data_IF_824936526879
#
_entry.id   IF_824936526879
#
_cell.length_a   1.000
_cell.length_b   1.000
_cell.length_c   1.000
_cell.angle_alpha   90.00
_cell.angle_beta   90.00
_cell.angle_gamma   90.00
#
_symmetry.space_group_name_H-M   'P 1'
#
loop_
_entity.id
_entity.type
_entity.pdbx_description
1 polymer ?
#
# COMPACT_ATOMS: atom_id res chain seq x y z
N UNK A 1 -40.50 33.09 -13.56
CA UNK A 1 -40.08 33.41 -14.90
C UNK A 1 -38.90 32.49 -15.04
N UNK A 2 -38.37 31.66 -16.28
CA UNK A 2 -37.11 30.94 -16.53
C UNK A 2 -36.11 31.81 -16.95
N UNK A 3 -34.79 31.93 -16.99
CA UNK A 3 -34.02 30.31 -17.24
C UNK A 3 -32.99 29.81 -16.78
N UNK A 4 -32.41 28.04 -17.16
CA UNK A 4 -31.18 27.27 -17.57
C UNK A 4 -30.62 28.18 -18.48
N UNK A 5 -29.50 28.24 -18.66
CA UNK A 5 -28.80 27.55 -19.35
C UNK A 5 -27.56 26.08 -18.82
N UNK A 6 -27.68 24.91 -20.44
CA UNK A 6 -27.05 25.22 -21.52
C UNK A 6 -26.08 24.49 -21.82
N UNK A 7 -25.38 23.54 -22.41
CA UNK A 7 -24.46 23.06 -22.45
C UNK A 7 -23.71 23.56 -23.59
N UNK A 8 -22.54 24.01 -23.78
CA UNK A 8 -21.30 23.92 -24.79
C UNK A 8 -20.39 22.57 -25.42
N UNK A 9 -20.76 22.22 -26.31
CA UNK A 9 -19.51 21.49 -27.43
C UNK A 9 -19.09 22.14 -27.49
N UNK A 10 -17.54 22.30 -27.83
CA UNK A 10 -16.73 22.24 -29.23
C UNK A 10 -15.77 21.24 -29.61
N UNK A 11 -15.80 20.78 -30.79
CA UNK A 11 -15.18 19.74 -31.64
C UNK A 11 -14.89 20.77 -32.53
N UNK A 12 -13.58 20.51 -33.13
CA UNK A 12 -13.18 21.42 -34.40
C UNK A 12 -11.87 21.08 -34.48
N UNK A 13 -10.74 20.15 -35.00
CA UNK A 13 -10.80 19.61 -36.49
C UNK A 13 -9.53 20.34 -36.92
N UNK A 14 -7.95 19.81 -36.77
CA UNK A 14 -7.19 20.61 -37.49
C UNK A 14 -6.79 18.79 -38.99
N UNK A 15 -7.09 19.32 -40.29
CA UNK A 15 -6.15 18.24 -41.49
C UNK A 15 -4.89 18.86 -40.98
N UNK A 16 -3.66 17.70 -41.92
CA UNK A 16 -2.41 17.76 -42.02
C UNK A 16 -1.86 18.29 -42.95
N UNK A 17 -0.37 18.58 -43.28
CA UNK A 17 0.17 17.99 -44.25
C UNK A 17 1.71 18.69 -44.08
N UNK A 18 2.74 17.66 -44.50
CA UNK A 18 4.20 17.25 -44.28
C UNK A 18 5.39 18.27 -44.32
N UNK A 19 6.19 18.03 -43.58
CA UNK A 19 7.55 17.76 -43.55
C UNK A 19 8.42 18.35 -43.06
N UNK A 20 9.70 17.74 -42.07
CA UNK A 20 10.80 18.28 -41.82
C UNK A 20 11.33 17.77 -40.58
N UNK A 21 12.55 16.54 -40.99
CA UNK A 21 13.60 15.97 -40.07
C UNK A 21 13.92 16.44 -38.78
N UNK A 22 14.09 15.63 -37.52
CA UNK A 22 15.07 15.14 -36.98
C UNK A 22 14.73 14.31 -35.81
N UNK A 23 15.86 13.41 -35.51
CA UNK A 23 15.08 12.51 -34.44
C UNK A 23 15.80 13.15 -33.34
N UNK A 24 16.11 13.02 -32.10
CA UNK A 24 16.18 12.24 -31.37
C UNK A 24 15.32 11.36 -29.96
N UNK A 25 15.73 10.13 -29.81
CA UNK A 25 15.27 9.45 -28.72
C UNK A 25 15.88 9.89 -27.29
N UNK A 26 14.80 9.56 -26.43
CA UNK A 26 15.53 9.96 -24.91
C UNK A 26 15.10 8.25 -24.35
N UNK A 27 16.02 7.59 -24.25
CA UNK A 27 15.43 6.54 -22.79
C UNK A 27 16.72 6.81 -21.98
N UNK A 28 16.31 5.94 -20.68
CA UNK A 28 16.58 6.38 -18.97
C UNK A 28 17.66 6.00 -18.85
N UNK A 29 18.61 6.20 -17.64
CA UNK A 29 19.93 6.21 -17.58
C UNK A 29 19.79 4.81 -16.17
N UNK A 30 20.97 4.57 -15.97
CA UNK A 30 21.25 3.52 -14.90
C UNK A 30 21.92 4.02 -13.83
N UNK A 31 22.04 3.53 -12.66
CA UNK A 31 22.36 3.86 -11.39
C UNK A 31 23.83 4.03 -11.21
N UNK A 32 24.67 4.44 -10.51
CA UNK A 32 26.03 4.85 -9.84
C UNK A 32 26.22 3.43 -9.38
N UNK A 33 27.37 2.93 -9.51
CA UNK A 33 27.91 1.66 -8.72
C UNK A 33 29.82 2.77 -8.57
N UNK A 34 29.61 3.40 -8.11
CA UNK A 34 30.98 4.32 -7.91
C UNK A 34 31.87 4.03 -5.93
N UNK A 35 32.64 2.95 -6.02
CA UNK A 35 33.43 2.59 -4.45
C UNK A 35 34.49 1.85 -4.60
N UNK A 36 34.46 1.18 -6.09
CA UNK A 36 35.52 0.37 -6.07
C UNK A 36 37.10 0.33 -7.12
N UNK A 37 36.99 1.36 -7.66
CA UNK A 37 37.80 1.41 -9.12
C UNK A 37 39.64 2.31 -8.82
N UNK A 38 38.89 2.81 -7.13
CA UNK A 38 40.81 3.62 -6.81
C UNK A 38 41.64 3.25 -6.50
N UNK A 39 41.36 1.79 -6.30
CA UNK A 39 43.12 1.09 -5.99
C UNK A 39 43.66 0.41 -7.39
N UNK A 40 42.93 -0.20 -8.46
CA UNK A 40 43.36 -0.74 -9.18
C UNK A 40 44.36 0.29 -10.41
N UNK A 41 43.96 1.42 -10.35
CA UNK A 41 45.14 2.58 -11.49
C UNK A 41 46.26 2.50 -10.67
N UNK A 42 46.25 3.13 -9.38
CA UNK A 42 48.01 3.20 -8.56
C UNK A 42 48.67 1.72 -8.39
N UNK A 43 48.10 0.29 -8.66
CA UNK A 43 49.10 -0.65 -8.30
C UNK A 43 49.44 -1.15 -9.97
N UNK A 44 48.50 -0.82 -10.99
CA UNK A 44 48.97 -0.73 -12.47
C UNK A 44 50.51 -0.17 -12.93
N UNK A 45 50.18 1.06 -12.20
CA UNK A 45 50.86 2.11 -12.43
C UNK A 45 52.62 1.79 -11.66
N UNK A 46 51.98 1.73 -10.72
CA UNK A 46 53.51 0.97 -9.89
C UNK A 46 54.82 -0.09 -10.76
N UNK A 47 53.69 -0.97 -11.60
CA UNK A 47 54.32 -2.23 -12.43
C UNK A 47 55.57 -1.92 -13.29
N UNK A 48 54.26 -0.81 -14.51
CA UNK A 48 55.08 -0.85 -15.46
C UNK A 48 55.98 0.30 -15.32
N UNK A 49 56.79 0.85 -14.29
CA UNK A 49 57.34 1.87 -13.72
C UNK A 49 59.01 0.80 -13.41
N UNK A 50 58.81 -0.71 -13.85
CA UNK A 50 60.10 -1.59 -13.56
C UNK A 50 60.67 -1.82 -13.81
N UNK A 51 62.28 -1.56 -14.21
CA UNK A 51 63.11 -1.43 -15.59
C UNK A 51 64.08 -3.05 -15.09
N UNK A 52 63.75 -3.79 -16.39
CA UNK A 52 64.14 -4.81 -16.43
C UNK A 52 63.38 -6.46 -16.20
N UNK A 53 63.15 -6.84 -16.87
CA UNK A 53 63.00 -8.72 -16.55
C UNK A 53 61.42 -9.51 -16.99
N UNK A 54 61.55 -9.87 -18.45
CA UNK A 54 60.55 -10.83 -18.54
C UNK A 54 60.79 -12.21 -17.82
N UNK A 55 59.71 -12.48 -17.20
CA UNK A 55 59.32 -13.84 -16.63
C UNK A 55 57.86 -13.60 -16.29
N UNK A 56 56.98 -15.02 -16.43
CA UNK A 56 55.65 -14.89 -15.95
C UNK A 56 55.44 -15.06 -15.04
N UNK A 57 54.16 -14.68 -14.32
CA UNK A 57 53.93 -14.72 -12.89
C UNK A 57 53.72 -16.14 -12.68
N UNK A 58 54.55 -16.73 -11.51
CA UNK A 58 53.97 -17.71 -10.78
C UNK A 58 52.79 -18.03 -10.16
N UNK A 59 52.17 -19.57 -10.43
CA UNK A 59 50.89 -19.64 -9.95
C UNK A 59 49.87 -19.26 -8.63
N UNK A 60 50.99 -18.74 -7.90
CA UNK A 60 50.39 -18.54 -6.28
C UNK A 60 50.19 -16.98 -6.18
N UNK A 61 50.50 -16.49 -7.17
CA UNK A 61 50.31 -14.87 -6.99
C UNK A 61 49.15 -14.28 -8.27
N UNK A 62 48.36 -15.43 -8.79
CA UNK A 62 47.76 -15.42 -9.81
C UNK A 62 46.67 -15.86 -8.69
N UNK A 63 46.92 -17.11 -8.32
CA UNK A 63 45.60 -17.57 -6.84
C UNK A 63 45.30 -16.57 -5.72
N UNK A 64 46.48 -15.98 -5.46
CA UNK A 64 46.46 -15.13 -4.11
C UNK A 64 45.26 -13.65 -4.42
N UNK A 65 45.70 -13.13 -5.97
CA UNK A 65 45.15 -12.02 -6.51
C UNK A 65 43.51 -12.28 -6.98
N UNK A 66 43.35 -13.74 -6.75
CA UNK A 66 41.92 -13.94 -7.31
C UNK A 66 41.17 -14.49 -6.20
N UNK A 67 41.77 -14.87 -4.64
CA UNK A 67 41.30 -15.07 -2.96
C UNK A 67 41.10 -13.59 -2.88
N UNK A 68 41.93 -12.44 -3.29
CA UNK A 68 41.72 -11.45 -2.52
C UNK A 68 40.65 -10.36 -3.19
N UNK A 69 40.60 -10.39 -5.00
CA UNK A 69 39.23 -9.89 -5.44
C UNK A 69 37.68 -10.10 -4.94
N UNK A 70 37.79 -11.54 -4.39
CA UNK A 70 36.54 -11.67 -4.10
C UNK A 70 36.23 -11.51 -2.91
N UNK A 71 37.18 -10.46 -2.19
CA UNK A 71 36.87 -10.20 -0.74
C UNK A 71 36.51 -8.65 -0.54
N UNK A 72 36.45 -7.78 -1.39
CA UNK A 72 35.80 -6.32 -1.74
C UNK A 72 34.24 -6.48 -1.81
N UNK A 73 33.30 -6.47 -0.73
CA UNK A 73 32.10 -6.44 -0.40
C UNK A 73 31.15 -7.24 -1.30
N UNK A 74 30.65 -8.01 -0.63
CA UNK A 74 29.47 -9.05 -0.90
C UNK A 74 28.28 -8.23 -1.67
N UNK A 75 27.44 -7.57 -2.50
CA UNK A 75 26.35 -7.40 -3.00
C UNK A 75 25.38 -7.97 -1.85
N UNK A 76 25.50 -9.17 -2.08
CA UNK A 76 24.69 -10.22 -1.04
C UNK A 76 24.68 -9.44 -0.09
N UNK A 77 25.41 -9.04 1.02
CA UNK A 77 25.56 -8.62 2.44
C UNK A 77 24.71 -7.96 3.12
N UNK A 78 24.79 -6.58 1.89
CA UNK A 78 24.29 -5.58 2.06
C UNK A 78 22.69 -6.05 1.18
N UNK A 79 22.35 -7.06 0.46
CA UNK A 79 20.52 -7.71 -0.33
C UNK A 79 20.22 -8.36 0.95
N UNK A 80 20.97 -8.96 1.98
CA UNK A 80 20.50 -10.22 2.75
C UNK A 80 20.22 -9.04 3.96
N UNK A 81 21.31 -7.91 4.34
CA UNK A 81 20.27 -6.88 5.18
C UNK A 81 19.06 -6.41 4.94
N UNK A 82 19.20 -5.81 4.15
CA UNK A 82 17.35 -4.87 3.33
C UNK A 82 16.27 -6.17 3.56
N UNK A 83 16.74 -7.29 2.95
CA UNK A 83 15.67 -8.43 3.12
C UNK A 83 15.12 -8.54 4.74
N UNK A 84 16.54 -9.13 5.26
CA UNK A 84 16.02 -8.93 6.94
C UNK A 84 15.61 -8.16 7.36
N UNK A 85 15.61 -6.84 6.89
CA UNK A 85 14.81 -5.54 7.57
C UNK A 85 13.37 -5.86 7.06
N UNK A 86 12.87 -6.06 5.51
CA UNK A 86 11.68 -6.03 5.04
C UNK A 86 10.65 -7.34 5.99
N UNK A 87 11.61 -8.34 5.96
CA UNK A 87 11.22 -9.62 6.80
C UNK A 87 10.66 -9.34 8.22
N UNK A 88 11.66 -8.19 9.08
CA UNK A 88 11.12 -7.90 10.24
C UNK A 88 9.74 -6.62 9.98
N UNK A 89 9.76 -6.50 8.87
CA UNK A 89 8.12 -5.43 9.02
C UNK A 89 7.67 -5.63 8.73
N UNK A 90 7.60 -7.06 7.53
CA UNK A 90 6.50 -7.73 7.40
C UNK A 90 5.54 -8.26 8.65
N UNK A 91 6.87 -8.82 9.67
CA UNK A 91 6.23 -9.38 11.15
C UNK A 91 5.73 -8.16 11.78
N UNK A 92 6.37 -7.06 11.37
CA UNK A 92 5.22 -5.97 12.33
C UNK A 92 4.24 -5.47 11.94
N UNK A 93 3.73 -5.44 10.65
CA UNK A 93 2.80 -5.25 9.52
C UNK A 93 1.85 -6.50 9.97
N UNK A 94 1.96 -7.81 10.17
CA UNK A 94 1.39 -8.76 10.48
C UNK A 94 0.68 -8.83 11.82
N UNK A 95 1.59 -8.51 12.80
CA UNK A 95 0.70 -7.95 13.99
C UNK A 95 0.05 -7.23 14.18
N UNK A 96 0.38 -6.08 13.50
CA UNK A 96 -0.44 -4.74 13.63
C UNK A 96 -2.05 -5.25 12.43
N UNK A 97 -2.00 -5.90 11.55
CA UNK A 97 -3.03 -6.72 11.03
C UNK A 97 -3.85 -7.18 11.92
N UNK A 98 -3.47 -8.17 12.93
CA UNK A 98 -4.09 -9.31 13.78
C UNK A 98 -4.50 -8.48 14.65
N UNK A 99 -3.66 -7.34 15.14
CA UNK A 99 -4.66 -6.09 16.75
C UNK A 99 -5.55 -5.06 16.07
N UNK A 100 -5.44 -4.87 14.61
CA UNK A 100 -6.17 -4.45 13.72
C UNK A 100 -7.62 -5.13 13.69
N UNK A 101 -7.60 -6.27 13.24
CA UNK A 101 -8.85 -7.21 12.88
C UNK A 101 -9.78 -7.26 14.39
N UNK A 102 -8.79 -8.04 15.26
CA UNK A 102 -9.31 -8.00 16.56
C UNK A 102 -10.03 -6.91 17.02
N UNK A 103 -9.64 -5.47 16.85
CA UNK A 103 -10.50 -4.17 17.13
C UNK A 103 -11.40 -4.08 16.06
N UNK A 104 -11.52 -4.24 14.81
CA UNK A 104 -13.00 -4.12 14.07
C UNK A 104 -14.08 -5.67 13.74
N UNK A 105 -13.30 -6.57 14.88
CA UNK A 105 -13.89 -7.74 15.03
C UNK A 105 -15.15 -6.70 16.38
N UNK A 106 -14.51 -6.40 17.42
CA UNK A 106 -14.84 -5.66 18.72
C UNK A 106 -15.88 -4.56 18.43
N UNK A 107 -15.78 -3.93 17.34
CA UNK A 107 -16.06 -2.92 16.80
C UNK A 107 -17.44 -3.21 15.85
N UNK A 108 -17.46 -4.19 15.19
CA UNK A 108 -18.74 -4.95 14.62
C UNK A 108 -19.28 -5.46 15.66
N UNK A 109 -18.93 -6.13 16.59
CA UNK A 109 -19.84 -6.70 17.56
C UNK A 109 -20.74 -5.80 18.32
N UNK A 110 -19.11 -4.42 19.24
CA UNK A 110 -20.51 -3.48 19.56
C UNK A 110 -21.42 -2.36 18.53
N UNK A 111 -21.07 -2.61 17.37
CA UNK A 111 -22.18 -1.86 16.51
C UNK A 111 -23.32 -2.61 16.49
N UNK A 112 -23.54 -3.72 16.37
CA UNK A 112 -23.97 -5.18 16.52
C UNK A 112 -25.06 -4.81 17.47
N UNK A 113 -24.49 -5.25 18.62
CA UNK A 113 -25.32 -4.66 19.88
C UNK A 113 -26.26 -3.75 20.12
N UNK A 114 -25.49 -2.92 19.54
CA UNK A 114 -25.97 -1.08 19.20
C UNK A 114 -27.25 -1.06 18.43
N UNK A 115 -27.03 -1.86 17.34
CA UNK A 115 -28.10 -2.14 16.57
C UNK A 115 -29.48 -2.81 17.35
N UNK A 116 -28.98 -4.00 17.78
CA UNK A 116 -29.79 -4.39 18.47
C UNK A 116 -31.00 -3.65 19.77
N UNK A 117 -29.84 -3.01 20.29
CA UNK A 117 -30.38 -1.98 21.97
C UNK A 117 -31.38 -0.91 20.52
N UNK A 118 -31.22 -0.27 19.64
CA UNK A 118 -32.11 0.88 19.10
C UNK A 118 -33.15 0.43 18.62
N UNK A 119 -33.13 -0.89 18.11
CA UNK A 119 -33.98 -1.82 17.73
C UNK A 119 -35.04 -1.50 18.69
N UNK A 120 -34.72 -2.21 20.00
CA UNK A 120 -35.26 -2.57 21.35
C UNK A 120 -36.09 -1.08 21.66
N UNK A 121 -34.98 -0.13 21.82
CA UNK A 121 -35.23 1.24 22.31
C UNK A 121 -36.85 1.57 21.11
N UNK A 122 -36.45 1.78 19.83
CA UNK A 122 -37.70 1.58 18.70
C UNK A 122 -39.24 1.09 19.28
N UNK A 123 -38.97 -0.02 19.58
CA UNK A 123 -40.28 -1.27 19.79
C UNK A 123 -40.86 -0.09 21.23
N UNK A 124 -40.03 -0.14 22.06
CA UNK A 124 -40.61 0.77 22.81
C UNK A 124 -41.05 2.15 22.79
N UNK A 125 -41.11 3.38 21.99
CA UNK A 125 -41.30 4.32 21.84
C UNK A 125 -43.11 3.84 20.87
N UNK A 126 -42.90 2.99 20.33
CA UNK A 126 -44.28 2.16 20.16
C UNK A 126 -45.12 2.28 21.16
N UNK A 127 -45.08 1.80 22.31
CA UNK A 127 -45.82 2.22 23.52
C UNK A 127 -45.77 3.53 24.22
N UNK A 128 -45.19 4.12 24.02
CA UNK A 128 -45.38 5.87 23.75
C UNK A 128 -45.90 6.72 23.44
N UNK A 129 -46.35 6.14 21.90
CA UNK A 129 -47.60 6.93 21.11
C UNK A 129 -48.41 6.00 21.59
N UNK A 130 -48.98 4.85 22.07
CA UNK A 130 -50.38 4.56 22.31
C UNK A 130 -50.62 5.05 24.08
N UNK A 131 -49.48 5.15 24.55
CA UNK A 131 -50.14 6.25 25.88
C UNK A 131 -49.86 7.42 25.60
N UNK A 132 -49.55 7.98 24.87
CA UNK A 132 -49.84 9.41 24.34
C UNK A 132 -51.16 9.82 23.58
N UNK A 133 -51.47 8.75 22.45
CA UNK A 133 -52.75 8.89 21.99
C UNK A 133 -54.28 8.50 23.38
N UNK A 134 -53.54 7.50 24.63
CA UNK A 134 -54.77 7.50 26.24
C UNK A 134 -54.75 8.64 26.51
N UNK A 135 -53.41 9.12 26.54
CA UNK A 135 -53.40 10.60 27.84
C UNK A 135 -54.37 11.43 26.69
N UNK A 136 -54.04 11.59 25.35
CA UNK A 136 -55.23 12.63 24.72
C UNK A 136 -56.69 12.13 24.77
N UNK A 137 -57.19 11.40 24.36
CA UNK A 137 -58.04 10.63 24.87
C UNK A 137 -58.99 10.78 26.17
N UNK A 138 -58.08 10.44 27.08
CA UNK A 138 -58.25 10.99 28.47
C UNK A 138 -58.40 12.28 28.98
N UNK A 139 -57.80 13.40 28.50
CA UNK A 139 -57.50 14.49 28.32
C UNK A 139 -58.86 14.91 27.97
N UNK A 140 -59.62 14.90 26.69
CA UNK A 140 -60.65 15.12 26.19
C UNK A 140 -61.82 14.36 27.16
N UNK A 141 -61.80 13.32 27.41
CA UNK A 141 -62.56 12.82 28.37
C UNK A 141 -62.89 13.93 29.32
N UNK A 142 -61.95 13.93 30.22
CA UNK A 142 -61.75 15.33 31.78
C UNK A 142 -62.48 16.21 31.07
N UNK A 143 -62.18 16.94 29.98
CA UNK A 143 -62.26 18.30 29.50
C UNK A 143 -63.71 18.61 29.19
N UNK A 144 -64.58 17.23 28.80
CA UNK A 144 -66.17 16.57 28.57
C UNK A 144 -66.49 16.58 29.70
N UNK A 145 -65.91 15.93 30.89
CA UNK A 145 -66.43 15.89 32.32
C UNK A 145 -66.67 17.40 33.33
N UNK A 146 -65.50 18.42 32.38
CA UNK A 146 -65.80 19.45 33.63
C UNK A 146 -66.85 20.73 32.94
N UNK A 147 -66.39 20.47 31.25
CA UNK A 147 -67.50 21.41 31.11
C UNK A 147 -69.31 20.55 31.45
N UNK A 148 -69.45 19.66 31.73
CA UNK A 148 -70.67 19.07 31.98
C UNK A 148 -71.24 19.42 33.40
N UNK A 149 -70.15 18.91 34.32
CA UNK A 149 -70.17 19.39 35.21
C UNK A 149 -70.63 20.74 35.46
N UNK A 150 -69.81 21.83 35.20
CA UNK A 150 -70.46 23.52 34.88
C UNK A 150 -71.52 23.45 34.28
N UNK A 151 -71.87 23.03 33.79
CA UNK A 151 -73.59 23.17 33.00
C UNK A 151 -74.50 22.60 33.70
N UNK A 152 -73.96 21.30 34.65
CA UNK A 152 -74.92 21.08 35.79
C UNK A 152 -75.35 21.89 36.54
N UNK A 153 -73.80 22.58 37.41
CA UNK A 153 -73.81 23.55 38.43
C UNK A 153 -74.86 24.89 37.70
N UNK A 154 -74.41 25.27 36.96
CA UNK A 154 -75.18 26.57 36.44
C UNK A 154 -76.79 26.50 36.11
N UNK A 155 -76.90 25.07 35.43
CA UNK A 155 -78.32 24.92 35.43
C UNK A 155 -79.27 25.02 36.45
N UNK A 156 -78.46 24.28 38.03
CA UNK A 156 -79.47 24.32 39.21
C UNK A 156 -79.03 25.64 39.72
N UNK A 157 -78.07 26.25 39.47
CA UNK A 157 -78.11 27.86 39.71
C UNK A 157 -79.50 28.50 39.78
N UNK A 158 -79.14 28.69 38.06
CA UNK A 158 -80.27 29.20 37.55
C UNK A 158 -82.31 28.65 38.05
N UNK A 159 -81.96 27.32 38.32
CA UNK A 159 -83.44 27.00 38.86
C UNK A 159 -83.48 27.79 40.46
N UNK A 160 -82.74 27.07 41.08
CA UNK A 160 -82.64 28.02 42.41
C UNK A 160 -83.07 29.18 42.27
N UNK A 161 -82.36 29.93 41.57
CA UNK A 161 -83.19 31.70 41.28
C UNK A 161 -84.15 31.86 40.63
N UNK A 162 -84.92 30.70 40.15
CA UNK A 162 -86.13 30.56 39.43
C UNK A 162 -87.11 30.46 40.17
N UNK A 163 -86.85 29.75 41.43
CA UNK A 163 -87.70 28.83 42.54
C UNK A 163 -88.38 29.91 43.29
N UNK A 164 -86.66 31.01 43.53
CA UNK A 164 -86.66 32.04 44.76
C UNK A 164 -87.29 33.42 44.30
N UNK A 165 -87.34 33.55 42.63
CA UNK A 165 -88.07 34.35 41.78
C UNK A 165 -89.50 34.11 42.18
N UNK A 166 -90.25 32.60 41.73
CA UNK A 166 -91.33 32.17 42.26
C UNK A 166 -91.95 32.38 43.74
N UNK A 167 -91.08 32.01 44.63
CA UNK A 167 -91.52 32.35 45.73
C UNK A 167 -91.64 33.68 46.40
N UNK A 168 -91.38 34.73 45.67
CA UNK A 168 -90.85 36.24 45.63
C UNK A 168 -92.52 36.74 45.44
N UNK A 169 -92.39 36.40 44.00
CA UNK A 169 -93.84 36.75 43.22
C UNK A 169 -95.03 36.17 43.80
N UNK A 170 -95.03 35.16 44.79
CA UNK A 170 -96.27 34.44 44.92
C UNK A 170 -96.68 34.89 47.12
N UNK A 171 -96.11 35.47 47.28
CA UNK A 171 -95.76 35.68 48.62
C UNK A 171 -97.36 36.43 49.21
N UNK A 172 -98.83 35.99 48.68
CA UNK A 172 -99.80 36.54 48.64
C UNK A 172 -100.99 35.97 48.56
N UNK A 173 -100.74 34.47 48.32
CA UNK A 173 -102.21 33.56 47.98
C UNK A 173 -102.12 32.44 48.44
N UNK A 174 -103.57 31.87 48.75
CA UNK A 174 -103.96 30.79 49.32
C UNK A 174 -103.37 29.94 48.41
N UNK A 175 -102.53 28.62 48.90
CA UNK A 175 -102.05 27.46 48.42
C UNK A 175 -100.56 27.27 48.28
N UNK A 176 -99.87 28.57 49.18
CA UNK A 176 -97.95 28.21 49.42
C UNK A 176 -97.79 27.31 50.23
N UNK A 177 -98.38 26.43 50.84
CA UNK A 177 -97.63 25.56 51.79
C UNK A 177 -97.51 24.33 50.18
N UNK A 178 -98.98 23.86 49.51
CA UNK A 178 -98.84 22.80 48.22
C UNK A 178 -97.33 22.93 47.31
N UNK A 179 -97.63 24.24 46.99
CA UNK A 179 -96.25 25.07 45.91
C UNK A 179 -94.82 24.69 46.44
N UNK A 180 -95.01 25.36 47.91
CA UNK A 180 -93.56 25.38 48.32
C UNK A 180 -92.96 23.80 48.66
N UNK A 181 -93.98 23.12 48.64
CA UNK A 181 -93.50 21.56 48.81
C UNK A 181 -93.43 20.89 47.58
N UNK A 182 -93.87 21.28 46.20
CA UNK A 182 -93.82 20.87 44.71
C UNK A 182 -92.11 21.67 44.41
N UNK A 183 -92.17 22.86 44.96
CA UNK A 183 -90.62 23.41 44.56
C UNK A 183 -89.87 22.73 45.37
N UNK A 184 -89.96 21.96 46.23
CA UNK A 184 -88.89 21.79 48.13
C UNK A 184 -88.65 20.21 46.99
N UNK A 185 -89.65 19.60 46.32
CA UNK A 185 -89.50 18.30 45.63
C UNK A 185 -88.54 18.11 44.40
N UNK A 186 -88.96 19.37 43.26
CA UNK A 186 -88.22 19.83 42.08
C UNK A 186 -86.44 19.44 42.65
N UNK A 187 -86.27 21.14 43.53
CA UNK A 187 -85.53 21.15 44.12
C UNK A 187 -84.27 19.95 44.52
N UNK A 188 -84.73 19.25 45.42
CA UNK A 188 -84.02 17.84 45.75
C UNK A 188 -83.80 17.05 44.79
N UNK A 189 -84.99 16.85 43.61
CA UNK A 189 -84.57 16.13 42.66
C UNK A 189 -83.62 16.53 41.70
N UNK A 190 -83.68 17.80 41.65
CA UNK A 190 -82.51 18.54 40.67
C UNK A 190 -80.87 18.52 41.22
N UNK A 191 -81.29 18.43 42.76
CA UNK A 191 -79.91 18.50 43.17
C UNK A 191 -79.12 17.34 43.79
N UNK A 192 -80.29 15.93 43.35
CA UNK A 192 -79.65 14.21 43.57
C UNK A 192 -78.96 14.30 41.86
N UNK A 193 -79.83 14.69 41.07
CA UNK A 193 -79.44 14.43 40.07
C UNK A 193 -77.88 15.00 39.14
N UNK A 194 -77.41 16.72 39.68
CA UNK A 194 -76.32 17.02 39.42
C UNK A 194 -75.38 16.12 40.33
N UNK A 195 -75.49 16.04 42.07
CA UNK A 195 -74.36 15.84 42.60
C UNK A 195 -74.28 14.02 41.63
N UNK A 196 -74.91 13.54 41.19
CA UNK A 196 -75.06 12.14 40.80
C UNK A 196 -74.13 12.35 39.49
N UNK A 197 -74.01 13.36 38.37
CA UNK A 197 -73.65 13.95 36.98
C UNK A 197 -71.82 14.61 37.74
N UNK A 198 -71.71 15.47 38.71
CA UNK A 198 -70.84 15.51 39.61
C UNK A 198 -69.68 14.50 39.94
N UNK A 199 -70.74 13.74 40.62
CA UNK A 199 -69.84 12.07 41.23
C UNK A 199 -68.79 11.65 40.07
N UNK A 200 -70.11 11.54 38.69
CA UNK A 200 -69.36 10.93 37.48
C UNK A 200 -68.39 11.44 37.02
N UNK A 201 -68.38 13.06 36.74
CA UNK A 201 -67.17 13.72 36.50
C UNK A 201 -65.96 14.08 37.09
N UNK A 202 -65.93 13.74 38.48
CA UNK A 202 -64.88 13.19 39.79
C UNK A 202 -64.26 11.93 39.19
N UNK A 203 -65.12 11.27 39.10
CA UNK A 203 -64.56 9.45 38.71
C UNK A 203 -63.85 9.56 37.35
N UNK A 204 -64.15 10.26 36.33
CA UNK A 204 -63.85 10.20 34.84
C UNK A 204 -62.11 11.16 35.13
N UNK A 205 -62.38 12.42 36.04
CA UNK A 205 -61.44 12.73 36.44
C UNK A 205 -59.92 12.46 36.58
N UNK A 206 -60.66 11.33 37.70
CA UNK A 206 -59.49 10.61 38.62
C UNK A 206 -58.68 9.37 37.74
N UNK A 207 -59.03 8.87 36.93
CA UNK A 207 -59.03 7.86 36.17
C UNK A 207 -58.26 9.19 34.80
N UNK A 208 -58.78 9.86 34.25
CA UNK A 208 -57.60 10.53 33.64
C UNK A 208 -56.52 11.65 33.82
N UNK A 209 -56.53 11.70 35.68
CA UNK A 209 -55.43 11.91 36.36
C UNK A 209 -54.10 10.81 36.81
N UNK A 210 -54.60 9.79 36.51
CA UNK A 210 -53.98 8.89 36.47
C UNK A 210 -53.14 8.23 35.08
N UNK A 211 -53.65 7.81 34.09
CA UNK A 211 -53.26 8.02 32.80
C UNK A 211 -52.25 9.01 32.61
N UNK A 212 -52.85 10.26 32.86
CA UNK A 212 -51.60 11.19 32.45
C UNK A 212 -50.27 11.17 33.44
N UNK A 213 -50.74 10.88 34.77
CA UNK A 213 -49.10 10.38 35.63
C UNK A 213 -48.15 9.28 34.77
N UNK A 214 -49.17 8.22 34.60
CA UNK A 214 -48.26 7.12 33.32
C UNK A 214 -47.57 8.07 32.75
N UNK A 215 -48.07 8.40 31.48
CA UNK A 215 -48.04 8.79 30.35
C UNK A 215 -46.25 9.91 30.80
N UNK A 216 -46.77 10.58 31.97
CA UNK A 216 -45.24 11.45 31.84
C UNK A 216 -44.42 10.79 32.40
N UNK A 217 -44.55 9.59 33.20
CA UNK A 217 -43.42 8.89 33.90
C UNK A 217 -42.50 8.28 32.61
N UNK A 218 -43.38 7.65 31.63
CA UNK A 218 -43.26 6.96 30.58
C UNK A 218 -42.45 8.00 29.37
N UNK A 219 -42.89 9.33 29.66
CA UNK A 219 -42.00 9.90 28.65
C UNK A 219 -40.54 10.49 29.26
N UNK A 220 -40.29 10.45 30.45
CA UNK A 220 -39.31 10.72 31.47
C UNK A 220 -38.11 9.73 30.80
N UNK A 221 -38.36 8.46 31.09
CA UNK A 221 -37.56 7.09 30.92
C UNK A 221 -37.41 7.40 29.43
N UNK A 222 -38.08 7.47 28.77
CA UNK A 222 -37.90 7.15 26.87
C UNK A 222 -36.72 8.31 26.50
N UNK A 223 -37.26 9.56 27.11
CA UNK A 223 -36.27 10.62 26.55
C UNK A 223 -34.53 10.08 27.67
N UNK A 224 -35.00 9.64 28.52
CA UNK A 224 -33.27 9.41 29.09
C UNK A 224 -32.69 8.17 28.50
N UNK A 225 -33.28 7.24 27.93
CA UNK A 225 -33.26 6.21 26.89
C UNK A 225 -32.65 6.69 25.66
N UNK A 226 -33.30 7.05 24.89
CA UNK A 226 -32.93 8.05 24.27
C UNK A 226 -31.44 9.23 24.16
N UNK A 227 -31.27 9.48 25.44
CA UNK A 227 -30.49 10.16 25.50
C UNK A 227 -29.19 9.48 25.38
N UNK A 228 -29.24 8.79 26.48
CA UNK A 228 -28.11 7.18 26.22
C UNK A 228 -27.92 6.44 25.24
N UNK A 229 -28.89 5.83 24.31
CA UNK A 229 -29.09 5.03 23.38
C UNK A 229 -28.14 6.47 22.34
N UNK A 230 -28.25 7.64 22.22
CA UNK A 230 -27.60 8.31 21.24
C UNK A 230 -25.71 8.54 21.55
N UNK A 231 -25.92 9.00 23.09
CA UNK A 231 -24.74 8.69 23.58
C UNK A 231 -23.62 7.70 23.46
N UNK A 232 -24.20 6.10 23.51
CA UNK A 232 -23.77 4.89 22.99
C UNK A 232 -23.20 5.10 21.15
N UNK A 233 -24.08 5.42 20.58
CA UNK A 233 -24.28 5.45 18.91
C UNK A 233 -22.81 6.58 19.13
N UNK A 234 -22.82 7.79 19.48
CA UNK A 234 -21.74 8.78 19.47
C UNK A 234 -20.53 8.24 19.72
N UNK A 235 -20.44 7.31 20.42
CA UNK A 235 -19.55 6.41 21.25
C UNK A 235 -18.96 5.53 19.99
N UNK A 236 -19.15 4.53 19.40
CA UNK A 236 -19.32 3.83 18.62
C UNK A 236 -18.97 4.28 17.41
N UNK A 237 -19.28 5.44 17.16
CA UNK A 237 -18.88 6.59 15.54
C UNK A 237 -17.50 6.66 15.73
N UNK A 238 -17.12 6.95 16.90
CA UNK A 238 -15.55 7.58 17.08
C UNK A 238 -14.77 6.63 17.18
N UNK A 239 -15.20 5.45 17.69
CA UNK A 239 -14.17 3.95 18.13
C UNK A 239 -14.40 3.57 16.42
N UNK A 240 -14.99 3.44 15.72
CA UNK A 240 -14.93 3.19 14.16
C UNK A 240 -14.27 3.92 13.34
N UNK A 241 -14.42 5.58 13.50
CA UNK A 241 -13.26 6.47 12.75
C UNK A 241 -12.00 6.32 13.07
N UNK A 242 -12.00 5.94 14.45
CA UNK A 242 -10.26 5.97 14.81
C UNK A 242 -9.93 4.35 14.12
N UNK A 243 -10.62 3.19 14.29
CA UNK A 243 -10.22 1.84 13.67
C UNK A 243 -10.05 2.10 12.12
N UNK A 244 -11.00 2.69 11.52
CA UNK A 244 -10.78 3.38 10.01
C UNK A 244 -9.53 3.95 9.66
N UNK A 245 -9.40 5.08 10.60
CA UNK A 245 -8.00 5.90 10.59
C UNK A 245 -6.52 4.96 10.37
N UNK A 246 -6.34 3.65 11.27
CA UNK A 246 -5.33 2.83 11.41
C UNK A 246 -5.32 2.21 10.53
N UNK A 247 -6.62 1.16 10.10
CA UNK A 247 -6.56 0.61 8.50
C UNK A 247 -5.81 1.39 7.48
N UNK A 248 -6.01 2.71 7.44
CA UNK A 248 -5.43 3.29 6.26
C UNK A 248 -4.34 3.36 6.35
N UNK A 249 -4.14 3.37 7.80
CA UNK A 249 -2.16 4.44 7.80
C UNK A 249 -1.42 2.25 7.78
N UNK A 250 -2.14 1.16 8.05
CA UNK A 250 -1.72 0.08 8.14
C UNK A 250 -1.88 -0.17 6.30
N UNK A 251 -2.61 -0.32 5.34
CA UNK A 251 -3.17 -0.13 4.26
C UNK A 251 -1.70 0.49 3.72
N UNK A 252 -1.12 1.65 3.62
CA UNK A 252 -0.30 2.32 3.58
C UNK A 252 1.46 1.57 3.50
N UNK A 253 1.51 1.33 5.04
CA UNK A 253 2.70 0.43 5.09
C UNK A 253 3.22 -0.80 4.15
N UNK A 254 1.66 -1.74 4.33
CA UNK A 254 1.65 -2.75 3.45
C UNK A 254 2.07 -2.38 1.97
N UNK A 255 1.73 -1.66 1.20
CA UNK A 255 2.12 -0.79 -0.26
C UNK A 255 3.66 -0.90 0.23
N UNK A 256 3.79 0.39 0.85
CA UNK A 256 5.84 0.17 1.01
C UNK A 256 6.33 -1.24 0.97
N UNK A 257 5.75 -1.83 2.15
CA UNK A 257 6.64 -2.92 2.07
C UNK A 257 6.67 -3.83 0.63
N UNK A 258 5.25 -4.00 0.14
CA UNK A 258 5.43 -4.48 -0.58
C UNK A 258 6.18 -4.00 -2.33
N UNK A 259 5.88 -2.58 -2.31
CA UNK A 259 6.91 -2.12 -3.09
C UNK A 259 8.24 -2.15 -3.13
N UNK A 260 8.88 -2.06 -1.91
CA UNK A 260 10.19 -2.41 -1.44
C UNK A 260 10.71 -4.05 -1.89
N UNK A 261 10.16 -5.20 -1.08
CA UNK A 261 9.82 -6.25 -1.83
C UNK A 261 10.28 -6.45 -3.61
N UNK A 262 9.13 -6.02 -4.33
CA UNK A 262 9.25 -6.00 -5.76
C UNK A 262 10.91 -5.38 -6.25
N UNK A 263 11.22 -4.35 -5.40
CA UNK A 263 12.59 -3.75 -5.71
C UNK A 263 13.60 -5.24 -5.58
N UNK A 264 13.63 -5.93 -4.46
CA UNK A 264 14.41 -6.68 -4.29
C UNK A 264 14.45 -7.65 -4.97
N UNK A 265 13.05 -8.62 -5.71
CA UNK A 265 13.19 -9.27 -6.72
C UNK A 265 13.70 -8.61 -7.95
N UNK A 266 13.98 -7.71 -7.72
CA UNK A 266 14.41 -7.24 -9.71
C UNK A 266 16.07 -7.39 -9.09
N UNK A 267 16.54 -6.58 -8.26
CA UNK A 267 17.92 -7.12 -7.86
C UNK A 267 18.47 -8.03 -7.72
N UNK A 268 17.71 -9.42 -7.31
CA UNK A 268 17.90 -10.19 -7.28
C UNK A 268 18.30 -11.18 -8.32
N UNK A 269 16.85 -10.56 -9.40
CA UNK A 269 17.01 -11.10 -10.61
C UNK A 269 18.34 -10.50 -11.51
N UNK A 270 18.76 -9.28 -11.24
CA UNK A 270 20.11 -8.43 -12.53
C UNK A 270 20.74 -9.23 -11.38
N UNK A 271 21.09 -9.85 -10.82
CA UNK A 271 22.63 -10.58 -9.57
C UNK A 271 22.43 -11.92 -10.58
N UNK A 272 21.26 -12.63 -10.70
CA UNK A 272 21.60 -13.83 -11.47
C UNK A 272 21.91 -13.84 -12.63
N UNK A 273 21.19 -12.96 -13.27
CA UNK A 273 21.35 -13.27 -14.66
C UNK A 273 22.92 -12.25 -14.73
N UNK A 274 23.68 -11.53 -13.85
CA UNK A 274 25.36 -11.20 -14.03
C UNK A 274 26.16 -12.76 -13.42
N UNK A 275 25.90 -13.76 -13.01
CA UNK A 275 26.23 -14.62 -12.31
C UNK A 275 25.83 -15.57 -13.36
N UNK A 276 25.08 -15.85 -14.09
CA UNK A 276 25.12 -16.52 -15.23
C UNK A 276 25.68 -15.66 -16.29
N UNK A 277 25.83 -14.59 -16.89
CA UNK A 277 26.75 -14.32 -17.52
C UNK A 277 28.39 -14.78 -17.48
N UNK A 278 28.97 -14.47 -15.95
CA UNK A 278 30.24 -14.67 -15.51
C UNK A 278 30.40 -16.19 -15.92
N UNK A 279 29.52 -17.22 -15.67
CA UNK A 279 29.16 -18.32 -15.83
C UNK A 279 29.98 -18.88 -16.99
N UNK A 280 29.35 -18.40 -18.15
CA UNK A 280 29.50 -18.35 -19.53
C UNK A 280 30.59 -18.14 -20.10
N UNK A 281 31.45 -16.92 -19.60
CA UNK A 281 32.53 -16.52 -20.08
C UNK A 281 33.58 -17.50 -19.31
N UNK A 282 33.67 -17.71 -18.10
CA UNK A 282 34.14 -19.03 -17.03
C UNK A 282 34.40 -20.39 -18.01
N UNK A 283 33.08 -20.90 -18.69
CA UNK A 283 33.35 -21.71 -19.63
C UNK A 283 33.60 -21.66 -21.05
N UNK A 284 33.67 -20.89 -21.67
CA UNK A 284 34.46 -20.39 -22.79
C UNK A 284 36.18 -20.02 -22.20
N UNK A 285 36.60 -19.78 -21.47
CA UNK A 285 37.87 -19.39 -20.62
C UNK A 285 38.29 -20.84 -21.02
N UNK A 286 37.80 -21.85 -19.83
CA UNK A 286 38.06 -23.42 -20.02
C UNK A 286 37.90 -23.99 -21.13
N UNK A 287 37.24 -23.96 -22.16
CA UNK A 287 37.11 -24.68 -23.17
C UNK A 287 38.32 -24.05 -24.29
N UNK A 288 38.56 -22.76 -23.82
CA UNK A 288 40.20 -22.29 -24.90
C UNK A 288 41.51 -22.39 -23.85
N UNK A 289 41.46 -22.55 -22.70
CA UNK A 289 42.81 -23.28 -22.25
C UNK A 289 42.75 -25.04 -22.27
N UNK A 290 42.02 -25.71 -22.47
CA UNK A 290 41.87 -27.15 -23.12
C UNK A 290 42.38 -27.29 -24.53
N UNK A 291 42.02 -26.32 -25.31
CA UNK A 291 42.73 -26.24 -26.99
C UNK A 291 44.13 -26.01 -27.13
N UNK A 292 44.57 -24.77 -25.87
CA UNK A 292 45.53 -24.27 -25.80
C UNK A 292 46.52 -25.77 -25.61
N UNK A 293 46.32 -26.63 -24.30
CA UNK A 293 46.88 -27.32 -24.43
C UNK A 293 47.05 -28.74 -24.77
N UNK A 294 45.95 -29.19 -25.90
CA UNK A 294 45.95 -29.44 -27.14
C UNK A 294 47.08 -29.45 -28.26
N UNK A 295 46.82 -28.21 -28.41
CA UNK A 295 47.58 -27.35 -29.45
C UNK A 295 49.16 -27.64 -28.69
N UNK A 296 49.48 -26.81 -27.67
CA UNK A 296 50.61 -27.38 -26.62
C UNK A 296 51.56 -28.70 -26.98
N UNK A 297 50.77 -30.04 -26.83
CA UNK A 297 51.32 -31.12 -26.63
C UNK A 297 51.41 -31.69 -27.79
N UNK A 298 51.00 -31.35 -28.90
CA UNK A 298 51.31 -31.51 -30.64
C UNK A 298 52.06 -30.74 -31.36
N UNK A 299 52.43 -29.67 -30.79
CA UNK A 299 53.85 -29.15 -31.02
C UNK A 299 55.09 -29.92 -29.55
N UNK A 300 55.45 -30.58 -28.96
CA UNK A 300 55.58 -31.12 -28.01
C UNK A 300 56.46 -32.84 -28.80
N UNK A 301 55.10 -33.31 -29.41
CA UNK A 301 55.59 -34.31 -30.21
C UNK A 301 55.93 -34.15 -31.27
N UNK A 302 55.76 -32.94 -32.18
CA UNK A 302 56.43 -32.25 -33.42
C UNK A 302 58.00 -31.83 -32.89
N UNK A 303 58.78 -31.52 -32.06
CA UNK A 303 59.79 -31.39 -31.62
C UNK A 303 60.26 -32.56 -31.13
N UNK A 304 59.60 -33.30 -30.74
CA UNK A 304 60.09 -34.67 -30.01
C UNK A 304 60.65 -35.59 -30.95
N UNK A 305 60.01 -35.56 -32.86
CA UNK A 305 60.02 -36.03 -34.07
C UNK A 305 61.45 -35.50 -34.41
N UNK A 306 61.51 -34.66 -34.42
CA UNK A 306 62.44 -33.51 -34.61
C UNK A 306 63.72 -33.81 -34.07
N UNK A 307 64.28 -34.10 -32.89
CA UNK A 307 64.92 -34.36 -31.92
C UNK A 307 65.42 -35.87 -32.46
N UNK A 308 64.31 -36.83 -31.82
CA UNK A 308 64.42 -37.98 -32.82
C UNK A 308 65.40 -38.25 -34.60
N UNK A 309 64.88 -37.62 -35.45
CA UNK A 309 65.41 -37.60 -36.56
C UNK A 309 67.03 -37.05 -36.69
N UNK A 310 67.40 -36.40 -35.67
CA UNK A 310 68.46 -35.21 -35.16
C UNK A 310 69.45 -36.66 -34.91
N UNK A 311 68.98 -36.86 -34.08
CA UNK A 311 69.39 -38.34 -32.66
C UNK A 311 70.00 -39.52 -33.68
N UNK A 312 69.19 -39.72 -34.85
CA UNK A 312 69.50 -40.95 -35.69
C UNK A 312 70.48 -40.58 -36.94
N UNK A 313 70.23 -39.36 -37.29
CA UNK A 313 71.43 -38.89 -37.65
C UNK A 313 72.91 -38.81 -37.50
N UNK A 314 73.03 -38.54 -35.98
CA UNK A 314 74.16 -38.59 -35.33
C UNK A 314 74.55 -39.98 -35.05
N UNK A 315 73.69 -41.02 -34.91
CA UNK A 315 74.01 -42.43 -34.97
C UNK A 315 74.26 -42.86 -35.83
N UNK A 316 74.10 -42.54 -37.58
CA UNK A 316 74.72 -42.89 -38.77
C UNK A 316 76.10 -42.92 -39.15
N UNK A 317 77.01 -41.79 -37.80
CA UNK A 317 78.15 -42.73 -38.16
C UNK A 317 78.94 -43.35 -37.84
N UNK A 318 78.29 -44.63 -37.61
CA UNK A 318 79.02 -45.95 -36.77
C UNK A 318 78.10 -47.07 -37.77
N UNK A 319 77.36 -47.28 -38.61
CA UNK A 319 76.77 -48.37 -39.36
C UNK A 319 76.58 -48.31 -41.01
N UNK A 320 76.71 -49.74 -40.95
CA UNK A 320 76.55 -50.19 -43.08
C UNK A 320 75.20 -49.95 -43.48
N UNK A 321 73.88 -49.26 -42.82
CA UNK A 321 72.56 -48.96 -43.11
C UNK A 321 72.08 -47.41 -43.50
N UNK A 322 73.45 -46.61 -43.56
CA UNK A 322 73.13 -45.14 -43.76
C UNK A 322 72.25 -44.83 -44.92
N UNK A 323 72.18 -45.20 -46.11
CA UNK A 323 70.90 -44.67 -47.16
C UNK A 323 69.73 -44.99 -46.93
N UNK A 324 69.35 -46.24 -46.17
CA UNK A 324 68.07 -46.83 -46.17
C UNK A 324 67.13 -45.80 -44.75
N UNK A 325 68.30 -45.44 -43.60
CA UNK A 325 67.90 -44.20 -42.38
C UNK A 325 68.03 -42.84 -42.87
N UNK A 326 69.05 -42.38 -43.44
CA UNK A 326 68.36 -41.14 -44.62
C UNK A 326 67.36 -40.88 -45.15
N UNK A 327 67.22 -41.90 -46.41
CA UNK A 327 65.44 -41.95 -47.13
C UNK A 327 64.47 -41.83 -45.96
N UNK A 328 64.23 -42.70 -44.97
CA UNK A 328 63.56 -42.95 -43.96
C UNK A 328 63.50 -41.22 -43.36
N UNK A 329 64.38 -40.79 -42.79
CA UNK A 329 64.55 -39.82 -42.00
C UNK A 329 64.22 -38.24 -43.11
N UNK A 330 64.69 -38.32 -44.53
CA UNK A 330 63.99 -37.30 -45.53
C UNK A 330 62.73 -37.35 -45.56
N UNK A 331 61.67 -38.62 -45.48
CA UNK A 331 60.29 -38.97 -45.95
C UNK A 331 59.69 -37.86 -44.69
N UNK A 332 60.50 -38.48 -43.04
CA UNK A 332 59.81 -38.12 -42.32
C UNK A 332 60.17 -36.66 -42.23
N UNK A 333 60.97 -35.83 -42.54
CA UNK A 333 61.18 -34.81 -42.25
C UNK A 333 60.55 -33.99 -43.61
N UNK A 334 60.13 -34.10 -44.36
CA UNK A 334 59.29 -33.91 -45.66
C UNK A 334 57.61 -33.75 -44.99
N UNK A 335 57.08 -34.97 -44.15
CA UNK A 335 55.83 -34.95 -43.37
C UNK A 335 55.79 -33.92 -42.55
N UNK A 336 56.84 -33.91 -41.71
CA UNK A 336 56.76 -32.59 -40.87
C UNK A 336 56.91 -31.40 -41.36
N UNK A 337 57.55 -30.97 -42.47
CA UNK A 337 57.58 -29.70 -43.03
C UNK A 337 55.81 -29.28 -43.77
N UNK A 338 55.58 -30.14 -44.19
CA UNK A 338 54.13 -30.32 -44.38
C UNK A 338 52.88 -29.85 -43.62
N UNK A 339 53.37 -30.74 -42.56
CA UNK A 339 52.85 -30.06 -41.17
C UNK A 339 52.81 -28.60 -40.86
N UNK A 340 54.20 -27.96 -40.80
CA UNK A 340 54.45 -26.96 -40.38
C UNK A 340 54.86 -25.90 -41.68
N UNK A 341 54.32 -26.07 -42.69
CA UNK A 341 54.56 -25.20 -43.57
C UNK A 341 53.52 -24.10 -43.14
N UNK A 342 52.36 -24.60 -43.14
CA UNK A 342 51.20 -23.32 -42.68
C UNK A 342 51.48 -22.75 -40.86
N UNK A 343 51.28 -21.84 -40.74
CA UNK A 343 51.34 -21.09 -39.06
C UNK A 343 50.75 -22.52 -38.51
N UNK A 344 50.39 -23.26 -37.80
CA UNK A 344 50.22 -24.23 -36.88
C UNK A 344 48.99 -23.85 -35.91
N UNK A 345 47.93 -24.62 -35.65
CA UNK A 345 47.01 -24.15 -34.99
C UNK A 345 47.16 -23.08 -33.45
N UNK A 346 48.30 -23.60 -32.72
CA UNK A 346 48.75 -22.68 -31.88
C UNK A 346 48.75 -21.27 -31.96
N UNK A 347 49.61 -21.24 -33.54
CA UNK A 347 50.27 -19.64 -33.81
C UNK A 347 49.33 -19.02 -34.54
N UNK A 348 48.31 -19.96 -34.89
CA UNK A 348 46.83 -18.88 -35.22
C UNK A 348 46.46 -18.50 -34.22
N UNK A 349 45.81 -19.02 -33.28
CA UNK A 349 44.81 -18.70 -32.04
C UNK A 349 45.81 -18.18 -31.33
N UNK A 350 47.16 -18.15 -30.93
CA UNK A 350 47.78 -16.84 -30.46
C UNK A 350 47.80 -15.76 -30.92
N UNK A 351 47.54 -15.52 -31.86
CA UNK A 351 47.70 -14.55 -33.42
C UNK A 351 45.93 -13.82 -32.62
N UNK A 352 45.16 -14.59 -32.79
CA UNK A 352 43.37 -14.13 -32.35
C UNK A 352 43.56 -14.01 -31.33
N UNK A 353 43.88 -14.33 -30.37
CA UNK A 353 43.84 -14.03 -28.44
C UNK A 353 44.65 -12.67 -28.79
N UNK A 354 45.92 -12.31 -29.01
CA UNK A 354 46.42 -11.17 -29.30
C UNK A 354 45.58 -10.02 -29.66
N UNK A 355 44.95 -9.81 -31.12
CA UNK A 355 43.88 -9.65 -31.76
C UNK A 355 42.78 -9.15 -30.73
N UNK A 356 42.01 -10.21 -30.11
CA UNK A 356 41.19 -9.91 -29.15
C UNK A 356 40.98 -9.40 -28.11
N UNK A 357 42.67 -9.31 -27.46
CA UNK A 357 43.04 -8.91 -25.85
C UNK A 357 43.58 -7.31 -26.70
N UNK A 358 43.79 -7.13 -28.08
CA UNK A 358 43.86 -5.73 -28.43
C UNK A 358 42.59 -5.00 -28.13
N UNK A 359 41.61 -5.43 -28.91
CA UNK A 359 40.49 -5.29 -29.16
C UNK A 359 39.90 -4.74 -27.74
N UNK A 360 40.03 -5.58 -27.12
CA UNK A 360 39.14 -5.38 -25.81
C UNK A 360 40.15 -4.37 -24.93
N UNK A 361 41.77 -3.99 -24.88
CA UNK A 361 42.05 -2.93 -24.14
C UNK A 361 41.86 -1.75 -24.75
N UNK A 362 41.52 -1.20 -26.49
CA UNK A 362 41.02 -0.39 -26.95
C UNK A 362 39.77 0.13 -26.59
N UNK A 363 38.90 -1.11 -26.37
CA UNK A 363 37.18 -0.75 -25.62
C UNK A 363 37.66 -0.03 -24.13
N UNK A 364 38.49 -0.57 -23.40
CA UNK A 364 39.29 -0.57 -22.03
C UNK A 364 39.19 0.96 -22.02
N UNK A 365 40.20 1.60 -22.82
CA UNK A 365 40.19 3.20 -23.45
C UNK A 365 39.63 4.00 -23.48
N UNK A 366 38.60 3.45 -24.37
CA UNK A 366 37.16 4.19 -24.77
C UNK A 366 36.54 4.15 -23.52
N UNK A 367 36.39 3.19 -22.66
CA UNK A 367 35.49 3.39 -21.28
C UNK A 367 35.70 4.33 -20.23
N UNK A 368 37.43 4.18 -20.34
CA UNK A 368 38.04 5.30 -19.47
C UNK A 368 37.83 6.85 -19.61
N UNK A 369 38.30 6.81 -21.13
CA UNK A 369 38.17 8.11 -21.82
C UNK A 369 36.54 8.85 -21.37
N UNK A 370 35.23 7.64 -21.81
CA UNK A 370 34.05 8.16 -21.55
C UNK A 370 33.95 8.24 -19.66
N UNK A 371 34.18 7.72 -18.80
CA UNK A 371 34.75 8.10 -17.38
C UNK A 371 34.79 9.39 -17.12
N UNK A 372 36.28 9.69 -17.99
CA UNK A 372 36.80 10.99 -17.53
C UNK A 372 35.83 12.08 -17.72
N UNK A 373 35.23 12.30 -18.75
CA UNK A 373 34.11 13.12 -19.67
C UNK A 373 32.75 13.42 -18.11
N UNK A 374 32.54 11.97 -18.46
CA UNK A 374 31.41 11.59 -16.99
C UNK A 374 32.34 12.75 -15.61
N UNK A 375 33.11 11.95 -15.70
CA UNK A 375 33.97 12.66 -13.82
C UNK A 375 33.68 14.03 -13.89
N UNK A 376 33.98 14.68 -15.14
CA UNK A 376 34.31 16.53 -15.63
C UNK A 376 32.88 16.61 -15.22
N UNK A 377 32.07 16.20 -16.50
CA UNK A 377 30.30 16.83 -16.08
C UNK A 377 30.22 16.52 -14.96
N UNK A 378 30.23 15.83 -13.82
CA UNK A 378 29.37 15.59 -12.86
C UNK A 378 30.05 16.96 -12.16
N UNK A 379 31.39 17.59 -11.66
CA UNK A 379 32.09 18.53 -11.01
C UNK A 379 31.33 19.56 -12.14
N UNK A 380 31.29 20.07 -13.28
CA UNK A 380 31.00 21.04 -13.56
C UNK A 380 29.26 21.04 -12.72
N UNK A 381 28.26 20.23 -13.23
CA UNK A 381 27.35 20.29 -12.13
C UNK A 381 27.47 20.36 -10.73
N UNK A 382 28.20 20.55 -10.38
CA UNK A 382 28.07 20.27 -8.63
C UNK A 382 28.57 21.87 -8.43
N UNK A 383 29.73 22.31 -9.72
CA UNK A 383 29.75 23.63 -9.53
C UNK A 383 28.61 24.98 -9.93
N UNK A 384 28.11 24.58 -11.15
CA UNK A 384 26.62 24.82 -11.30
C UNK A 384 26.10 25.13 -10.04
N UNK A 385 26.18 23.99 -9.95
CA UNK A 385 24.06 24.11 -8.58
C UNK A 385 24.91 24.42 -7.25
N UNK A 386 26.20 24.69 -6.68
CA UNK A 386 27.07 25.69 -5.44
C UNK A 386 26.99 27.26 -6.60
N UNK A 387 26.88 27.34 -7.54
CA UNK A 387 26.88 28.73 -8.17
C UNK A 387 25.55 29.23 -8.33
N UNK A 388 24.42 28.78 -8.12
CA UNK A 388 22.96 29.37 -8.38
C UNK A 388 23.22 29.92 -7.13
N UNK A 389 22.49 31.20 -7.40
CA UNK A 389 21.80 31.94 -5.98
C UNK A 389 20.85 31.60 -5.39
N UNK A 390 20.88 31.02 -3.93
CA UNK A 390 19.83 30.58 -3.13
C UNK A 390 18.40 31.78 -3.31
N UNK A 391 18.16 31.88 -4.42
CA UNK A 391 16.69 32.74 -4.35
C UNK A 391 16.61 32.94 -5.75
N UNK A 392 14.97 33.54 -5.87
CA UNK A 392 14.80 34.61 -7.35
C UNK A 392 15.41 35.78 -7.37
N UNK A 393 16.54 36.38 -7.48
CA UNK A 393 16.82 37.80 -7.84
C UNK A 393 15.66 38.20 -8.56
N UNK A 394 14.89 39.03 -8.16
CA UNK A 394 13.78 40.02 -8.78
C UNK A 394 14.29 40.74 -9.64
N UNK A 395 13.41 40.30 -11.16
CA UNK A 395 14.36 40.91 -12.31
C UNK A 395 13.24 42.45 -12.26
N UNK A 396 14.35 43.68 -11.95
CA UNK A 396 13.50 45.20 -11.89
C UNK A 396 13.68 45.32 -13.24
#
# INVERSE_FOLDING_TARGET
MCPKPATSSCRTCWKGEQHGRHSVSWRPGTRKSSGRRRSWALAWWRWQRRPGGLLPPSSRQTQTWLRSSCRQAAPGQALMAQVGALVQDLGVLEQAVGMQELSAQRAIAASRTLAAGLRRDLQGTRGFTQLRDQAGSARSLATSAVSRGKAALSGTESLLASLEGMRKVLGHRKGQAALSRRMAHVRDRTMVEAQKKIKQAEKMLGNSLSVSTAAKGTAGEAKQVAGESTKRAQAALRGSKQAHKHAVQLAMRANETQRELARQERMTEELRGGLEEAEQVGTEVSEMAKSLQEARSSLMKDIKTLNDLLSSLGDLEQGTQVEAALGAGRLQLEKLRLRLAAPGALAQRLSRLQQEAAQQQEKIQAFESDLAEIRADKKNLEDILRSLPEGCSEWQ
#
